data_IF_969356090940
#
_entry.id   IF_969356090940
#
_cell.length_a   1.000
_cell.length_b   1.000
_cell.length_c   1.000
_cell.angle_alpha   90.00
_cell.angle_beta   90.00
_cell.angle_gamma   90.00
#
_symmetry.space_group_name_H-M   'P 1'
#
loop_
_entity.id
_entity.type
_entity.pdbx_description
1 polymer ?
#
# COMPACT_ATOMS: atom_id res chain seq x y z
N UNK A 1 -15.20 -11.09 -3.25
CA UNK A 1 -13.65 -10.61 -3.54
C UNK A 1 -12.42 -11.32 -2.72
N UNK A 2 -11.25 -11.30 -3.20
CA UNK A 2 -10.37 -11.62 -2.23
C UNK A 2 -8.81 -11.02 -2.37
N UNK A 3 -8.40 -11.20 -1.40
CA UNK A 3 -6.54 -10.54 -1.34
C UNK A 3 -6.05 -11.09 -1.89
N UNK A 4 -5.15 -10.53 -2.68
CA UNK A 4 -3.71 -11.56 -3.25
C UNK A 4 -2.80 -10.68 -2.75
N UNK A 5 -1.71 -11.04 -2.84
CA UNK A 5 -0.12 -10.51 -2.98
C UNK A 5 0.64 -10.63 -4.41
N UNK A 6 0.63 -8.87 -4.58
CA UNK A 6 1.44 -8.88 -6.28
C UNK A 6 2.90 -9.67 -6.40
N UNK A 7 3.76 -9.67 -5.69
CA UNK A 7 4.67 -10.34 -6.35
C UNK A 7 4.56 -11.98 -5.98
N UNK A 8 3.95 -12.52 -5.36
CA UNK A 8 3.73 -13.48 -5.36
C UNK A 8 2.50 -14.38 -6.35
N UNK A 9 1.60 -13.74 -7.10
CA UNK A 9 0.87 -13.66 -7.73
C UNK A 9 1.49 -14.50 -9.03
N UNK A 10 0.26 -14.78 -10.11
CA UNK A 10 0.55 -14.99 -11.14
C UNK A 10 0.41 -14.35 -12.53
N UNK A 11 -0.37 -13.06 -12.13
CA UNK A 11 -0.51 -12.54 -13.32
C UNK A 11 0.24 -11.15 -13.12
N UNK A 12 1.06 -10.70 -12.78
CA UNK A 12 1.67 -9.73 -12.09
C UNK A 12 1.61 -8.66 -13.75
N UNK A 13 1.51 -8.84 -15.06
CA UNK A 13 1.28 -7.97 -16.29
C UNK A 13 0.12 -7.18 -16.24
N UNK A 14 -1.12 -8.34 -15.84
CA UNK A 14 -2.47 -7.72 -15.54
C UNK A 14 -2.38 -6.56 -14.44
N UNK A 15 -2.41 -7.24 -13.40
CA UNK A 15 -2.21 -6.08 -12.33
C UNK A 15 -1.51 -5.32 -11.94
N UNK A 16 -0.49 -4.79 -13.04
CA UNK A 16 0.66 -4.05 -13.05
C UNK A 16 -0.13 -2.51 -13.97
N UNK A 17 -0.72 -3.53 -15.14
CA UNK A 17 -1.77 -2.78 -16.43
C UNK A 17 -2.64 -1.64 -15.21
N UNK A 18 -3.63 -2.45 -14.75
CA UNK A 18 -4.70 -1.93 -13.76
C UNK A 18 -4.39 -0.79 -13.04
N UNK A 19 -3.17 -0.99 -12.27
CA UNK A 19 -2.17 0.16 -10.92
C UNK A 19 -2.07 1.21 -11.85
N UNK A 20 -1.78 1.09 -13.27
CA UNK A 20 -0.92 2.39 -14.34
C UNK A 20 -2.37 2.90 -14.41
N UNK A 21 -3.70 2.45 -14.40
CA UNK A 21 -5.09 3.19 -15.12
C UNK A 21 -5.83 3.58 -13.63
N UNK A 22 -4.69 3.69 -12.43
CA UNK A 22 -5.68 4.46 -11.48
C UNK A 22 -5.70 6.09 -11.62
N UNK A 23 -6.36 6.81 -11.48
CA UNK A 23 -6.22 8.15 -11.37
C UNK A 23 -6.18 8.60 -10.21
N UNK A 24 -4.98 8.46 -10.19
CA UNK A 24 -3.68 8.83 -8.71
C UNK A 24 -2.26 9.15 -9.27
N UNK A 25 -1.45 10.08 -9.18
CA UNK A 25 -0.36 10.29 -9.58
C UNK A 25 0.83 9.52 -8.83
N UNK A 26 -0.05 9.10 -7.76
CA UNK A 26 1.14 8.32 -6.81
C UNK A 26 1.04 6.28 -7.47
N UNK A 27 -0.69 6.34 -7.95
CA UNK A 27 -0.34 5.02 -8.62
C UNK A 27 0.35 4.89 -9.83
N UNK A 28 0.60 5.86 -10.60
CA UNK A 28 1.19 6.06 -11.80
C UNK A 28 2.75 5.71 -11.64
N UNK A 29 3.26 6.33 -10.16
CA UNK A 29 4.65 6.07 -9.67
C UNK A 29 4.58 4.91 -9.20
N UNK A 30 3.77 4.24 -8.82
CA UNK A 30 3.57 2.64 -8.08
C UNK A 30 4.36 2.14 -9.58
N UNK A 31 3.37 2.29 -10.89
CA UNK A 31 3.32 1.40 -11.67
C UNK A 31 5.45 1.66 -12.82
N UNK A 32 5.79 2.74 -12.35
CA UNK A 32 6.43 2.69 -12.96
C UNK A 32 7.71 2.13 -11.83
N UNK A 33 7.98 2.12 -10.30
CA UNK A 33 8.62 0.85 -9.49
C UNK A 33 8.43 -0.38 -10.08
N UNK A 34 7.33 -0.72 -10.00
CA UNK A 34 7.21 -2.01 -10.25
C UNK A 34 7.48 -2.58 -12.05
N UNK A 35 8.13 -1.93 -12.38
CA UNK A 35 9.04 -1.65 -13.83
C UNK A 35 10.30 -1.49 -13.53
N UNK A 36 10.85 -1.23 -12.91
CA UNK A 36 11.81 -1.33 -12.35
C UNK A 36 12.90 -1.17 -10.63
N UNK A 37 12.57 -2.61 -10.67
CA UNK A 37 12.82 -2.95 -8.82
C UNK A 37 13.40 -2.88 -7.86
N UNK A 38 14.85 -2.51 -9.26
CA UNK A 38 15.77 -1.50 -8.14
C UNK A 38 15.20 0.11 -7.53
N UNK A 39 14.71 0.59 -8.35
CA UNK A 39 14.40 2.04 -8.04
C UNK A 39 13.24 1.68 -7.03
N UNK A 40 12.69 0.39 -7.41
CA UNK A 40 11.57 0.11 -5.85
C UNK A 40 12.19 0.28 -4.69
N UNK A 41 13.27 -0.81 -4.76
CA UNK A 41 14.24 -1.45 -3.19
C UNK A 41 14.86 -0.36 -2.80
N UNK A 42 15.21 0.64 -4.10
CA UNK A 42 16.06 2.17 -3.35
C UNK A 42 15.23 2.79 -2.45
N UNK A 43 13.78 3.14 -2.52
CA UNK A 43 12.88 3.87 -2.27
C UNK A 43 12.26 3.11 -1.12
N UNK A 44 11.25 1.81 -1.29
CA UNK A 44 10.75 1.36 -0.17
C UNK A 44 11.29 -0.08 0.41
N UNK A 45 13.16 -0.38 0.13
CA UNK A 45 13.65 -1.33 0.56
C UNK A 45 12.86 -2.48 -0.01
N UNK A 46 13.69 -3.68 0.65
CA UNK A 46 13.96 -4.88 0.31
C UNK A 46 12.41 -5.72 1.06
N UNK A 47 11.95 -6.56 -0.20
CA UNK A 47 11.12 -7.69 0.67
C UNK A 47 9.77 -7.16 1.11
N UNK A 48 9.22 -6.31 0.48
CA UNK A 48 8.28 -5.09 -0.06
C UNK A 48 6.84 -5.91 -0.33
N UNK A 49 5.76 -5.99 0.07
CA UNK A 49 4.67 -6.67 -0.24
C UNK A 49 3.92 -5.41 -1.16
N UNK A 50 2.82 -6.02 -2.00
CA UNK A 50 1.44 -5.08 -2.49
C UNK A 50 0.38 -6.02 -2.08
N UNK A 51 -0.26 -5.44 -1.31
CA UNK A 51 -1.49 -6.20 -1.52
C UNK A 51 -2.73 -5.39 -2.21
N UNK A 52 -3.20 -6.56 -3.30
CA UNK A 52 -4.38 -6.44 -4.17
C UNK A 52 -5.48 -6.97 -3.66
N UNK A 53 -7.03 -6.21 -3.05
CA UNK A 53 -8.34 -6.72 -3.26
C UNK A 53 -8.81 -6.76 -4.14
N UNK A 54 -9.28 -7.82 -4.70
CA UNK A 54 -9.57 -7.79 -6.52
C UNK A 54 -11.42 -8.45 -6.15
N UNK A 55 -11.38 -8.14 -7.50
CA UNK A 55 -13.38 -8.89 -7.63
C UNK A 55 -12.95 -9.31 -8.95
N UNK A 56 -12.76 -10.75 -8.99
CA UNK A 56 -12.82 -11.00 -10.94
C UNK A 56 -11.24 -10.83 -11.10
N UNK A 57 -11.67 -10.15 -12.15
CA UNK A 57 -10.05 -9.61 -13.13
C UNK A 57 -10.12 -8.09 -12.53
N UNK A 58 -10.97 -7.85 -11.64
CA UNK A 58 -11.18 -6.06 -11.88
C UNK A 58 -10.08 -5.69 -10.18
N UNK A 59 -8.45 -4.89 -9.76
CA UNK A 59 -8.81 -4.50 -8.48
C UNK A 59 -9.73 -3.57 -7.80
N UNK A 60 -9.94 -3.75 -6.56
CA UNK A 60 -10.69 -3.06 -6.34
C UNK A 60 -10.02 -1.76 -5.19
N UNK A 61 -9.06 -2.27 -4.82
CA UNK A 61 -8.54 -1.47 -3.65
C UNK A 61 -6.59 -1.95 -3.17
N UNK A 62 -5.58 -0.94 -3.59
CA UNK A 62 -4.14 -1.70 -3.30
C UNK A 62 -3.41 -0.96 -2.20
N UNK A 63 -2.71 -1.67 -1.56
CA UNK A 63 -1.48 -0.91 -1.00
C UNK A 63 -0.33 -1.96 -0.20
N UNK A 64 0.79 -1.04 -0.57
CA UNK A 64 1.76 -1.47 0.03
C UNK A 64 2.25 -1.72 1.54
N UNK A 65 3.01 -2.67 2.02
CA UNK A 65 3.73 -3.06 3.39
C UNK A 65 4.86 -3.02 2.91
N UNK A 66 5.78 -2.06 3.52
CA UNK A 66 7.43 -1.62 2.93
C UNK A 66 8.53 -1.64 4.11
N UNK A 67 9.68 -1.53 3.83
CA UNK A 67 10.25 -1.34 4.90
C UNK A 67 10.29 0.29 4.86
N UNK A 68 10.57 1.02 3.94
CA UNK A 68 10.51 2.78 4.02
C UNK A 68 10.04 3.12 3.30
N UNK A 69 9.23 4.89 3.52
CA UNK A 69 8.00 5.08 2.60
C UNK A 69 9.08 6.75 2.44
N UNK A 70 8.48 7.32 2.47
CA UNK A 70 8.34 9.04 1.97
C UNK A 70 9.41 9.64 3.34
N UNK A 71 8.80 8.86 4.90
CA UNK A 71 9.81 9.66 5.59
C UNK A 71 11.30 8.43 5.60
N UNK A 72 12.42 8.92 5.70
CA UNK A 72 13.56 8.64 5.67
C UNK A 72 14.29 8.47 6.84
N UNK A 73 13.69 7.27 8.10
CA UNK A 73 13.96 6.91 9.50
C UNK A 73 13.53 5.43 9.47
N UNK A 74 15.18 4.31 9.52
CA UNK A 74 15.16 3.24 9.51
C UNK A 74 14.82 2.55 10.98
N UNK A 75 14.71 3.59 11.88
CA UNK A 75 13.76 2.65 13.04
C UNK A 75 12.53 2.58 13.02
N UNK A 76 11.57 2.77 11.97
CA UNK A 76 10.24 3.22 11.80
C UNK A 76 9.97 2.42 10.69
N UNK A 77 9.82 1.03 11.09
CA UNK A 77 9.30 -0.13 9.76
C UNK A 77 8.05 -0.72 10.59
N UNK A 78 7.23 -1.40 9.52
CA UNK A 78 7.40 -1.39 8.42
C UNK A 78 6.19 0.06 7.87
N UNK A 79 5.79 0.25 6.83
CA UNK A 79 5.36 0.83 6.33
C UNK A 79 4.14 0.39 5.11
N UNK A 80 2.90 0.94 5.52
CA UNK A 80 1.86 0.99 4.70
C UNK A 80 1.82 2.38 3.67
N UNK A 81 1.67 2.15 2.47
CA UNK A 81 1.34 3.24 1.66
C UNK A 81 0.82 2.57 0.39
N UNK A 82 0.88 4.09 -0.44
CA UNK A 82 0.04 3.45 -2.04
C UNK A 82 -1.36 3.23 -1.79
N UNK A 83 -1.75 3.78 -0.51
CA UNK A 83 -3.40 2.96 -0.27
C UNK A 83 -4.03 3.35 -1.29
N UNK A 84 -5.04 3.14 -2.37
CA UNK A 84 -5.72 3.81 -3.24
C UNK A 84 -7.08 2.69 -3.21
N UNK A 85 -8.17 3.29 -3.17
CA UNK A 85 -9.54 2.41 -4.06
C UNK A 85 -9.60 2.94 -5.20
N UNK A 86 -10.43 2.30 -6.13
CA UNK A 86 -10.63 2.59 -7.78
C UNK A 86 -11.85 3.47 -7.37
N UNK A 87 -12.37 4.78 -8.29
CA UNK A 87 -13.87 5.10 -7.56
C UNK A 87 -15.00 4.46 -7.76
N UNK A 88 -15.11 3.25 -8.70
CA UNK A 88 -16.38 2.91 -8.76
C UNK A 88 -16.51 1.72 -7.61
N UNK A 89 -15.59 1.49 -6.59
CA UNK A 89 -15.59 0.98 -5.47
C UNK A 89 -15.51 1.56 -4.05
N UNK A 90 -15.39 2.75 -4.33
CA UNK A 90 -15.81 3.73 -2.96
C UNK A 90 -16.53 3.62 -2.11
N UNK A 91 -16.79 4.44 -1.01
CA UNK A 91 -17.60 4.14 -0.41
C UNK A 91 -18.07 2.88 0.77
N UNK A 92 -17.44 2.18 0.20
CA UNK A 92 -17.44 0.71 0.85
C UNK A 92 -16.69 0.03 2.34
N UNK A 93 -16.01 1.43 2.75
CA UNK A 93 -14.95 0.70 3.29
C UNK A 93 -13.99 -0.42 3.35
N UNK A 94 -13.54 -0.85 1.83
CA UNK A 94 -12.68 -1.38 1.46
C UNK A 94 -11.29 -1.10 1.31
N UNK A 95 -11.12 0.22 1.93
CA UNK A 95 -9.75 0.30 1.89
C UNK A 95 -9.14 -0.04 3.22
N UNK A 96 -10.13 0.47 4.01
CA UNK A 96 -10.04 -0.15 5.84
C UNK A 96 -10.15 -1.74 5.79
N UNK A 97 -10.50 -2.69 4.94
CA UNK A 97 -10.67 -3.93 4.88
C UNK A 97 -8.83 -4.58 4.72
N UNK A 98 -8.53 -3.83 3.67
CA UNK A 98 -7.47 -3.95 3.60
C UNK A 98 -6.03 -3.55 4.44
N UNK A 99 -6.25 -1.99 4.80
CA UNK A 99 -5.84 -2.16 5.71
C UNK A 99 -5.32 -3.36 7.07
N UNK A 100 -6.51 -3.93 7.38
CA UNK A 100 -6.16 -4.67 8.29
C UNK A 100 -6.00 -5.82 8.10
N UNK A 101 -5.80 -6.30 6.79
CA UNK A 101 -5.48 -7.34 6.08
C UNK A 101 -4.10 -6.81 6.36
N UNK A 102 -3.80 -5.75 5.61
CA UNK A 102 -2.14 -5.41 6.08
C UNK A 102 -1.57 -5.68 7.28
N UNK A 103 -2.30 -4.48 8.56
CA UNK A 103 -1.83 -4.72 9.66
C UNK A 103 -1.48 -6.39 10.16
N UNK A 104 -2.59 -7.11 9.81
CA UNK A 104 -2.34 -8.60 10.25
C UNK A 104 -1.19 -9.45 9.45
N UNK A 105 -0.86 -9.28 8.47
CA UNK A 105 0.67 -9.73 7.74
C UNK A 105 1.58 -8.90 8.30
N UNK A 106 1.70 -7.68 8.80
CA UNK A 106 2.48 -7.00 9.83
C UNK A 106 2.91 -8.13 11.32
N UNK A 107 1.70 -8.10 11.74
CA UNK A 107 1.58 -9.10 12.78
C UNK A 107 2.70 -10.36 12.79
N UNK A 108 1.88 -10.62 11.61
CA UNK A 108 2.52 -12.03 11.99
C UNK A 108 3.68 -12.55 11.37
N UNK A 109 4.51 -11.08 11.27
CA UNK A 109 6.08 -10.94 10.39
C UNK A 109 6.75 -10.18 11.91
N UNK A 110 5.68 -10.28 13.23
CA UNK A 110 6.50 -10.13 14.46
C UNK A 110 6.58 -8.44 14.85
N UNK A 111 5.55 -8.01 13.62
CA UNK A 111 5.71 -6.04 13.75
C UNK A 111 4.34 -5.92 14.38
N UNK A 112 4.74 -5.35 16.10
CA UNK A 112 3.86 -4.56 17.09
C UNK A 112 2.96 -3.58 16.20
N UNK A 113 3.57 -2.46 15.44
CA UNK A 113 3.76 -1.48 15.26
C UNK A 113 3.23 -1.36 13.88
N UNK A 114 2.71 -0.17 12.93
CA UNK A 114 2.86 -0.01 11.31
C UNK A 114 3.03 1.60 11.41
N UNK A 115 3.31 2.09 10.14
CA UNK A 115 3.34 3.51 10.56
C UNK A 115 2.65 3.88 8.94
N UNK A 116 2.12 4.70 9.19
CA UNK A 116 1.42 5.78 7.71
C UNK A 116 1.90 7.03 7.28
N UNK A 117 2.13 7.61 6.54
CA UNK A 117 2.74 8.91 5.93
C UNK A 117 1.23 9.58 4.92
N UNK A 118 0.97 10.26 5.16
CA UNK A 118 -0.61 10.92 4.85
C UNK A 118 -0.29 12.53 4.83
N UNK A 119 -1.15 12.72 3.66
CA UNK A 119 -1.64 14.32 4.33
C UNK A 119 -2.72 14.69 4.21
N UNK A 120 -3.94 13.11 4.77
CA UNK A 120 -5.12 13.21 4.94
C UNK A 120 -5.11 13.47 6.64
N UNK A 121 -5.57 14.47 7.27
CA UNK A 121 -5.76 14.69 8.59
C UNK A 121 -6.94 14.41 8.96
N UNK A 122 -7.09 13.26 10.91
CA UNK A 122 -8.44 12.98 10.82
C UNK A 122 -8.88 11.30 10.08
N UNK A 123 -8.30 11.61 9.09
CA UNK A 123 -9.03 9.72 8.08
C UNK A 123 -8.54 8.82 8.76
N UNK A 124 -7.27 8.93 9.02
CA UNK A 124 -6.95 7.82 9.49
C UNK A 124 -6.83 7.13 10.89
N UNK A 125 -6.87 8.08 11.84
CA UNK A 125 -7.05 7.87 13.16
C UNK A 125 -8.69 7.24 13.24
N UNK A 126 -9.76 7.72 12.29
CA UNK A 126 -10.64 7.03 12.53
C UNK A 126 -10.69 5.56 12.43
N UNK A 127 -9.43 5.34 11.94
CA UNK A 127 -9.02 3.19 11.52
C UNK A 127 -8.46 3.16 12.59
N UNK A 128 -7.86 3.86 13.88
CA UNK A 128 -7.54 3.58 14.99
C UNK A 128 -5.83 3.68 15.18
N UNK A 129 -5.62 4.40 13.85
CA UNK A 129 -3.86 5.49 13.60
C UNK A 129 -4.30 6.59 14.53
N UNK A 130 -2.69 7.09 15.42
CA UNK A 130 -2.61 8.00 16.23
C UNK A 130 -1.78 8.26 15.07
N UNK A 131 -2.13 10.20 15.92
CA UNK A 131 -1.15 11.01 14.94
C UNK A 131 0.16 10.97 16.15
N UNK A 132 1.75 11.32 14.89
CA UNK A 132 3.09 10.80 15.65
C UNK A 132 3.60 12.27 15.45
N UNK A 133 3.65 13.06 14.06
CA UNK A 133 4.55 13.58 13.79
C UNK A 133 3.66 14.33 12.81
N UNK A 134 4.73 15.83 12.59
CA UNK A 134 4.47 16.28 10.46
C UNK A 134 6.09 16.07 10.72
N UNK A 135 6.53 15.46 9.31
CA UNK A 135 7.86 15.94 8.83
C UNK A 135 7.19 16.01 7.22
N UNK A 136 8.53 16.86 6.93
CA UNK A 136 8.77 17.44 5.53
C UNK A 136 9.68 16.59 4.71
N UNK A 137 9.56 15.87 3.33
CA UNK A 137 10.37 14.96 2.61
C UNK A 137 11.67 15.74 2.38
#
# INVERSE_FOLDING_TARGET
MKIIEYFSSGNKEHWKEQIALGDWSAAKFLFKLLNDMKKFEELLGTDGKLFLLIDGENIVSFVTLTRQDCVRDESMYPWLGFLYTYPDYRGNRYSKKLLRYAEEQAMSDNQLIVYLATDHIGLYEKYGYSYLETRKD
#
